data_IF_372377147781
#
_entry.id   IF_372377147781
#
_cell.length_a   1.000
_cell.length_b   1.000
_cell.length_c   1.000
_cell.angle_alpha   90.00
_cell.angle_beta   90.00
_cell.angle_gamma   90.00
#
_symmetry.space_group_name_H-M   'P 1'
#
loop_
_entity.id
_entity.type
_entity.pdbx_description
1 polymer ?
#
# COMPACT_ATOMS: atom_id res chain seq x y z
N UNK A 1 -12.63 -5.27 6.04
CA UNK A 1 -11.56 -5.35 6.45
C UNK A 1 -10.89 -4.85 5.49
N UNK A 2 -10.40 -3.16 5.91
CA UNK A 2 -9.39 -2.19 5.04
C UNK A 2 -8.09 -3.60 4.93
N UNK A 3 -7.24 -2.84 2.93
CA UNK A 3 -6.28 -3.58 3.15
C UNK A 3 -5.09 -2.56 4.05
N UNK A 4 -3.96 -3.66 4.63
CA UNK A 4 -3.11 -3.12 5.40
C UNK A 4 -1.87 -2.68 4.66
N UNK A 5 -1.00 -2.12 5.45
CA UNK A 5 0.58 -1.57 4.89
C UNK A 5 1.26 -2.04 6.03
N UNK A 6 1.73 -2.68 6.11
CA UNK A 6 2.87 -2.89 6.71
C UNK A 6 4.23 -2.28 7.04
N UNK A 7 4.64 -1.29 8.04
CA UNK A 7 5.67 -0.61 8.38
C UNK A 7 6.77 -1.45 8.40
N UNK A 8 8.02 -2.11 7.78
CA UNK A 8 9.30 -2.35 8.79
C UNK A 8 10.56 -1.83 8.23
N UNK A 9 11.34 -1.95 9.29
CA UNK A 9 12.74 -1.74 9.50
C UNK A 9 13.25 -1.70 10.52
N UNK A 10 15.02 -1.71 10.51
CA UNK A 10 15.49 -1.80 11.20
C UNK A 10 15.63 -0.55 12.78
N UNK A 11 15.92 -1.13 14.05
CA UNK A 11 16.63 -0.06 14.86
C UNK A 11 16.81 1.49 14.50
N UNK A 12 16.32 2.26 14.42
CA UNK A 12 16.90 3.50 14.72
C UNK A 12 17.27 3.77 13.12
N UNK A 13 16.38 3.40 11.53
CA UNK A 13 16.00 3.93 10.49
C UNK A 13 15.05 5.06 10.45
N UNK A 14 14.58 5.46 11.72
CA UNK A 14 13.10 6.57 11.53
C UNK A 14 12.18 6.01 11.32
N UNK A 15 11.76 4.89 11.60
CA UNK A 15 10.63 4.03 11.40
C UNK A 15 9.19 4.75 12.84
N UNK A 16 9.60 4.87 13.29
CA UNK A 16 8.55 5.12 14.48
C UNK A 16 8.50 6.60 14.39
N UNK A 17 9.74 7.80 14.16
CA UNK A 17 8.96 9.25 13.66
C UNK A 17 8.51 8.94 12.22
N UNK A 18 8.45 8.45 11.80
CA UNK A 18 7.65 8.12 10.32
C UNK A 18 6.32 8.16 10.57
N UNK A 19 6.14 6.72 11.40
CA UNK A 19 4.73 6.30 11.71
C UNK A 19 3.92 6.98 12.76
N UNK A 20 4.41 8.12 13.32
CA UNK A 20 4.28 8.88 14.40
C UNK A 20 3.78 10.43 13.45
N UNK A 21 4.47 10.63 12.53
CA UNK A 21 4.33 11.57 11.43
C UNK A 21 2.52 11.16 10.64
N UNK A 22 2.69 9.83 9.91
CA UNK A 22 2.12 9.52 9.18
C UNK A 22 0.25 9.62 9.58
N UNK A 23 0.65 9.10 11.37
CA UNK A 23 -0.86 8.85 11.80
C UNK A 23 -1.08 9.86 12.39
N UNK A 24 -0.39 11.32 13.01
CA UNK A 24 -0.46 12.43 13.48
C UNK A 24 -1.54 13.34 12.67
N UNK A 25 -1.28 12.91 10.84
CA UNK A 25 -2.33 13.33 9.97
C UNK A 25 -3.57 12.61 10.04
N UNK A 26 -3.47 11.72 10.89
CA UNK A 26 -4.76 10.86 10.41
C UNK A 26 -5.64 11.19 11.22
N UNK A 27 -6.86 10.18 10.61
CA UNK A 27 -8.28 11.21 10.96
C UNK A 27 -8.86 10.25 12.00
N UNK A 28 -9.63 11.28 12.98
CA UNK A 28 -10.57 10.86 14.34
C UNK A 28 -11.17 9.43 13.53
N UNK A 29 -10.97 8.23 13.95
CA UNK A 29 -11.79 7.41 13.68
C UNK A 29 -13.05 6.99 13.61
N UNK A 30 -13.56 8.42 14.17
CA UNK A 30 -15.23 8.71 13.89
C UNK A 30 -15.27 9.01 12.88
N UNK A 31 -14.91 9.45 12.04
CA UNK A 31 -15.23 9.29 10.34
C UNK A 31 -15.34 8.02 9.47
N UNK A 32 -15.01 7.05 9.78
CA UNK A 32 -14.68 5.62 9.40
C UNK A 32 -15.27 4.07 10.32
N UNK A 33 -16.71 4.36 10.02
CA UNK A 33 -17.29 3.46 10.72
C UNK A 33 -16.99 1.69 11.26
N UNK A 34 -15.75 1.57 10.07
CA UNK A 34 -15.18 -0.14 10.34
C UNK A 34 -13.99 0.41 10.99
N UNK A 35 -13.27 1.08 11.21
CA UNK A 35 -12.09 1.16 11.92
C UNK A 35 -11.94 0.85 13.08
N UNK A 36 -11.25 -0.54 13.23
CA UNK A 36 -11.09 -0.99 14.80
C UNK A 36 -9.40 -0.03 14.88
N UNK A 37 -9.62 1.04 16.31
CA UNK A 37 -8.58 1.39 17.05
C UNK A 37 -7.84 -0.04 17.64
N UNK A 38 -6.69 0.17 16.95
CA UNK A 38 -5.44 -1.05 17.43
C UNK A 38 -4.32 -0.19 17.70
N UNK A 39 -3.52 -0.92 18.85
CA UNK A 39 -2.26 -0.14 19.52
C UNK A 39 -1.26 -0.12 18.00
N UNK A 40 -1.09 0.47 17.52
CA UNK A 40 0.09 0.10 15.99
C UNK A 40 -0.75 0.32 14.74
N UNK A 41 -2.11 0.71 14.65
CA UNK A 41 -2.48 0.60 13.79
C UNK A 41 -2.62 2.45 12.65
N UNK A 42 -2.58 2.89 12.09
CA UNK A 42 -2.81 4.39 11.68
C UNK A 42 -3.56 4.86 10.40
N UNK A 43 -4.80 5.05 10.37
CA UNK A 43 -5.57 5.22 9.34
C UNK A 43 -5.43 6.53 8.85
N UNK A 44 -4.72 6.69 7.70
CA UNK A 44 -4.43 8.17 7.01
C UNK A 44 -5.05 8.29 6.03
N UNK A 45 -5.03 9.91 5.31
CA UNK A 45 -6.37 9.96 4.14
C UNK A 45 -5.52 9.88 3.09
N UNK A 46 -5.67 9.62 1.98
CA UNK A 46 -5.20 9.23 0.86
C UNK A 46 -5.33 10.88 0.06
N UNK A 47 -4.00 11.68 0.16
CA UNK A 47 -4.18 12.85 -0.59
C UNK A 47 -4.40 12.44 -1.89
N UNK A 48 -5.94 13.37 -2.66
CA UNK A 48 -6.16 13.43 -3.74
C UNK A 48 -6.61 15.19 -4.38
N UNK A 49 -6.05 15.64 -4.58
CA UNK A 49 -6.42 17.58 -5.55
C UNK A 49 -7.75 16.99 -6.13
N UNK A 50 -8.03 16.45 -6.51
CA UNK A 50 -8.75 15.96 -7.42
C UNK A 50 -10.26 16.38 -6.43
N UNK A 51 -10.73 15.80 -5.59
CA UNK A 51 -11.39 15.80 -3.87
C UNK A 51 -11.36 17.48 -4.46
N UNK A 52 -10.66 18.34 -3.98
CA UNK A 52 -10.87 19.86 -4.20
C UNK A 52 -11.74 20.53 -4.99
N UNK A 53 -11.26 19.67 -6.40
CA UNK A 53 -11.80 20.88 -7.36
C UNK A 53 -13.15 20.11 -7.54
N UNK A 54 -13.48 18.85 -7.29
CA UNK A 54 -15.00 18.21 -7.45
C UNK A 54 -15.96 19.16 -6.34
N UNK A 55 -15.04 19.28 -5.10
CA UNK A 55 -15.79 20.20 -4.12
C UNK A 55 -16.36 21.52 -4.12
N UNK A 56 -15.70 22.20 -5.28
CA UNK A 56 -15.08 23.28 -5.98
C UNK A 56 -16.49 23.94 -6.64
N UNK A 57 -17.13 22.88 -7.38
CA UNK A 57 -18.22 22.77 -8.48
C UNK A 57 -19.27 22.15 -7.55
N UNK A 58 -19.29 21.24 -6.89
CA UNK A 58 -20.74 20.59 -6.43
C UNK A 58 -20.72 21.81 -4.93
N UNK A 59 -20.15 22.34 -4.06
CA UNK A 59 -20.14 23.19 -3.33
C UNK A 59 -20.69 22.15 -2.11
N UNK A 60 -20.15 20.68 -1.69
CA UNK A 60 -20.95 19.39 -1.28
C UNK A 60 -20.71 20.30 0.59
N UNK A 61 -22.11 19.73 1.54
CA UNK A 61 -21.41 20.13 3.15
C UNK A 61 -20.54 19.29 3.50
N UNK A 62 -20.12 18.26 2.78
CA UNK A 62 -18.81 17.90 3.25
C UNK A 62 -17.99 16.88 2.40
N UNK A 63 -16.98 16.80 2.16
CA UNK A 63 -16.18 15.48 1.84
C UNK A 63 -15.34 14.73 2.68
N UNK A 64 -15.30 13.41 1.85
CA UNK A 64 -14.43 12.16 2.77
C UNK A 64 -13.74 11.39 1.99
N UNK A 65 -12.76 11.71 1.98
CA UNK A 65 -11.45 11.44 1.15
C UNK A 65 -11.32 9.82 1.48
N UNK A 66 -10.42 9.07 0.57
CA UNK A 66 -9.91 7.94 1.05
C UNK A 66 -8.84 7.45 1.73
N UNK A 67 -9.14 6.13 2.04
CA UNK A 67 -8.17 6.25 3.15
C UNK A 67 -7.05 5.04 3.40
N UNK A 68 -6.24 4.29 3.78
CA UNK A 68 -5.51 3.47 3.78
C UNK A 68 -5.02 3.36 5.07
N UNK A 69 -4.58 1.61 5.56
CA UNK A 69 -4.06 1.47 6.88
C UNK A 69 -2.67 1.35 6.84
N UNK A 70 -2.14 1.75 7.59
CA UNK A 70 -0.45 1.89 7.73
C UNK A 70 -0.23 1.12 9.30
N UNK A 71 0.71 0.13 9.73
CA UNK A 71 0.98 -0.57 10.38
C UNK A 71 2.06 -0.37 11.03
N UNK A 72 2.22 -0.01 11.97
CA UNK A 72 3.64 0.05 12.61
C UNK A 72 3.81 -1.66 13.22
N UNK A 73 4.50 -2.31 12.65
CA UNK A 73 5.47 -3.88 13.24
C UNK A 73 6.81 -3.39 13.72
N UNK A 74 6.76 -3.77 14.81
CA UNK A 74 7.71 -3.99 16.02
C UNK A 74 9.27 -4.72 15.14
N UNK A 75 9.95 -3.79 15.24
CA UNK A 75 11.53 -3.89 14.56
C UNK A 75 12.05 -5.21 14.71
N UNK A 76 12.56 -5.82 13.49
CA UNK A 76 13.17 -7.30 13.63
C UNK A 76 14.76 -7.11 14.37
N UNK A 77 14.83 -8.00 14.90
CA UNK A 77 16.30 -8.46 15.60
C UNK A 77 16.62 -9.21 14.89
N UNK A 78 17.82 -9.44 14.10
CA UNK A 78 18.38 -10.68 13.60
C UNK A 78 18.24 -12.24 14.53
N UNK A 79 18.09 -13.08 13.95
CA UNK A 79 17.45 -14.34 14.40
C UNK A 79 16.61 -14.24 14.76
N UNK A 80 15.16 -13.64 13.79
CA UNK A 80 14.06 -13.52 14.24
C UNK A 80 13.48 -14.91 13.92
N UNK A 81 13.24 -15.29 12.77
CA UNK A 81 12.95 -16.72 12.07
C UNK A 81 13.39 -18.28 13.32
N UNK A 82 14.23 -17.67 13.65
CA UNK A 82 14.80 -19.40 14.42
C UNK A 82 14.51 -19.18 16.11
N UNK A 83 13.34 -18.53 16.23
CA UNK A 83 11.96 -18.71 16.69
C UNK A 83 12.04 -19.07 18.25
N UNK A 84 12.01 -17.58 18.88
CA UNK A 84 11.74 -17.53 20.52
C UNK A 84 11.24 -16.06 20.30
N UNK A 85 9.74 -15.64 21.32
CA UNK A 85 9.00 -14.35 21.54
C UNK A 85 9.24 -13.49 20.06
N UNK A 86 9.62 -12.16 20.38
CA UNK A 86 9.48 -11.30 19.50
C UNK A 86 9.79 -11.41 18.02
N UNK A 87 10.36 -12.18 17.65
CA UNK A 87 10.55 -12.43 16.27
C UNK A 87 9.46 -13.43 15.40
N UNK A 88 8.65 -14.24 16.54
CA UNK A 88 7.84 -14.97 15.94
C UNK A 88 6.52 -13.94 15.88
N UNK A 89 6.28 -12.88 16.52
CA UNK A 89 5.01 -11.64 16.79
C UNK A 89 5.31 -10.92 15.67
N UNK A 90 6.54 -10.46 15.26
CA UNK A 90 7.20 -9.68 13.76
C UNK A 90 6.46 -10.44 13.15
N UNK A 91 7.04 -11.66 12.70
CA UNK A 91 6.35 -12.55 11.54
C UNK A 91 5.00 -12.52 11.58
N UNK A 92 4.11 -13.22 12.56
CA UNK A 92 2.67 -12.89 12.86
C UNK A 92 2.17 -11.48 11.78
N UNK A 93 2.57 -10.52 12.59
CA UNK A 93 2.29 -9.24 12.15
C UNK A 93 2.39 -8.98 10.61
N UNK A 94 3.48 -9.57 9.99
CA UNK A 94 3.23 -9.26 8.95
C UNK A 94 2.38 -10.11 7.71
N UNK A 95 2.30 -11.09 8.59
CA UNK A 95 1.45 -11.77 7.47
C UNK A 95 -0.03 -11.66 7.61
N UNK A 96 -0.46 -10.93 8.51
CA UNK A 96 -1.76 -9.82 8.32
C UNK A 96 -1.68 -8.82 7.57
N UNK A 97 -0.66 -8.12 6.86
CA UNK A 97 -0.27 -6.96 6.13
C UNK A 97 -0.49 -7.29 4.33
N UNK A 98 -1.12 -6.99 3.95
CA UNK A 98 -1.30 -6.73 2.05
C UNK A 98 -0.02 -6.62 1.38
N UNK A 99 0.61 -5.03 1.88
CA UNK A 99 2.23 -4.79 1.42
C UNK A 99 3.06 -4.34 2.32
N UNK A 100 4.19 -3.90 2.10
CA UNK A 100 5.24 -3.62 3.13
C UNK A 100 5.87 -2.36 2.56
N UNK A 101 5.88 -1.48 3.52
CA UNK A 101 6.79 -0.39 3.42
C UNK A 101 8.36 -0.56 4.38
N UNK A 102 8.99 -0.50 3.55
CA UNK A 102 10.70 -0.85 4.31
C UNK A 102 11.32 0.16 4.53
N UNK A 103 11.27 0.88 5.49
CA UNK A 103 11.97 2.17 6.01
C UNK A 103 13.92 1.67 6.27
N UNK A 104 14.21 2.44 4.80
CA UNK A 104 16.03 2.03 5.59
C UNK A 104 16.12 3.49 5.30
N UNK A 105 17.32 3.85 6.45
CA UNK A 105 18.23 4.71 6.49
C UNK A 105 19.45 4.96 5.62
N UNK A 106 19.18 6.16 4.75
CA UNK A 106 20.19 6.60 3.78
C UNK A 106 20.92 8.04 4.29
N UNK A 107 21.35 8.05 5.57
CA UNK A 107 22.34 9.23 5.98
C UNK A 107 22.73 8.71 7.22
N UNK A 108 24.13 9.32 7.40
CA UNK A 108 25.78 9.05 8.44
C UNK A 108 24.40 10.23 9.56
N UNK A 109 24.49 10.28 10.46
CA UNK A 109 24.69 10.95 12.32
C UNK A 109 25.42 10.51 13.72
N UNK A 110 25.90 10.72 13.43
CA UNK A 110 27.07 10.17 14.63
C UNK A 110 26.61 10.38 16.15
N UNK A 111 25.51 11.09 16.15
CA UNK A 111 24.37 10.80 17.62
C UNK A 111 23.75 9.85 17.37
N UNK A 112 23.43 9.14 16.43
CA UNK A 112 22.34 8.02 16.10
C UNK A 112 22.85 6.70 15.88
N UNK A 113 22.94 6.04 16.57
CA UNK A 113 23.53 4.41 16.44
C UNK A 113 23.24 3.43 15.60
N UNK A 114 23.85 3.04 14.71
CA UNK A 114 23.40 2.08 13.92
C UNK A 114 23.57 0.45 14.30
N UNK A 115 22.78 -0.50 14.26
CA UNK A 115 22.64 -1.65 14.99
C UNK A 115 23.87 -2.37 14.53
N UNK A 116 24.61 -2.27 13.47
CA UNK A 116 25.73 -3.08 12.67
C UNK A 116 26.81 -1.64 13.29
N UNK A 117 27.22 -0.70 13.42
CA UNK A 117 27.80 0.26 13.45
C UNK A 117 28.25 0.69 12.60
N UNK A 118 27.85 0.22 11.31
CA UNK A 118 27.94 0.98 9.72
C UNK A 118 26.35 1.32 9.29
N UNK A 119 26.50 2.59 8.78
CA UNK A 119 24.72 2.48 7.93
C UNK A 119 25.44 2.21 6.24
N UNK A 120 24.81 0.96 5.70
CA UNK A 120 24.53 0.43 4.75
C UNK A 120 23.13 -0.03 4.39
N UNK A 121 22.15 0.67 3.86
CA UNK A 121 20.90 0.31 3.87
C UNK A 121 20.64 -1.17 2.39
N UNK A 122 21.93 -1.66 1.55
CA UNK A 122 21.66 -2.78 1.07
C UNK A 122 21.80 -4.02 2.09
N UNK A 123 22.76 -3.69 3.24
CA UNK A 123 22.66 -5.33 4.36
C UNK A 123 21.71 -4.98 5.45
N UNK A 124 20.94 -3.83 5.39
CA UNK A 124 19.99 -3.72 6.27
C UNK A 124 18.53 -4.00 5.49
N UNK A 125 18.71 -4.05 4.43
CA UNK A 125 17.44 -4.69 3.59
C UNK A 125 17.61 -6.46 3.53
N UNK A 126 18.59 -6.47 3.10
CA UNK A 126 19.05 -7.99 3.31
C UNK A 126 18.65 -8.62 4.60
N UNK A 127 19.35 -7.92 5.71
CA UNK A 127 18.96 -8.78 7.28
C UNK A 127 17.45 -9.16 6.89
N UNK A 128 16.35 -8.22 7.03
CA UNK A 128 15.20 -8.40 6.91
C UNK A 128 14.35 -9.35 5.99
N UNK A 129 15.01 -9.59 4.59
CA UNK A 129 14.77 -9.96 3.54
C UNK A 129 14.86 -11.66 3.76
N UNK A 130 16.38 -11.26 4.71
CA UNK A 130 16.69 -13.20 4.56
C UNK A 130 15.95 -13.49 5.90
N UNK A 131 15.74 -13.00 6.79
CA UNK A 131 14.80 -13.70 7.80
C UNK A 131 13.28 -13.73 7.12
N UNK A 132 12.74 -12.99 6.68
CA UNK A 132 11.74 -13.43 5.99
C UNK A 132 11.29 -14.69 4.80
N UNK A 133 12.57 -14.57 4.29
CA UNK A 133 13.09 -15.80 3.42
C UNK A 133 13.47 -17.02 4.28
N UNK A 134 13.20 -17.02 5.47
CA UNK A 134 13.87 -18.23 6.18
C UNK A 134 12.58 -18.67 6.75
N UNK A 135 11.55 -17.78 7.33
CA UNK A 135 10.44 -18.20 7.69
C UNK A 135 9.51 -18.46 6.33
N UNK A 136 9.61 -18.25 5.08
CA UNK A 136 8.45 -18.64 4.03
C UNK A 136 9.20 -20.14 3.56
N UNK A 137 10.44 -20.35 3.52
CA UNK A 137 11.50 -21.43 3.14
C UNK A 137 11.00 -22.56 4.04
N UNK A 138 10.74 -22.52 5.54
CA UNK A 138 10.25 -23.18 6.19
C UNK A 138 8.91 -23.82 5.89
N UNK A 139 7.88 -22.80 5.80
CA UNK A 139 6.40 -22.94 5.18
C UNK A 139 6.37 -23.78 3.71
N UNK A 140 7.60 -23.55 2.92
CA UNK A 140 7.28 -24.22 1.63
C UNK A 140 7.93 -25.44 1.41
N UNK A 141 9.00 -26.06 2.25
CA UNK A 141 9.10 -27.46 2.72
C UNK A 141 8.67 -28.12 3.22
N UNK A 142 7.57 -27.77 4.52
CA UNK A 142 6.43 -28.11 4.88
C UNK A 142 5.42 -28.32 3.72
N UNK A 143 4.94 -27.75 3.19
CA UNK A 143 4.24 -27.76 1.67
C UNK A 143 4.64 -29.00 1.03
N UNK A 144 5.60 -29.19 -0.06
CA UNK A 144 6.49 -30.01 -0.35
C UNK A 144 6.70 -31.50 -0.08
N UNK A 145 7.09 -31.53 1.36
CA UNK A 145 6.49 -32.73 2.45
C UNK A 145 5.18 -33.66 2.36
N UNK A 146 4.09 -32.18 2.67
CA UNK A 146 2.88 -32.85 2.66
C UNK A 146 2.51 -33.38 0.94
N UNK A 147 2.23 -32.35 0.34
CA UNK A 147 2.01 -32.71 -0.99
C UNK A 147 2.74 -33.26 -2.13
N UNK A 148 4.19 -33.47 -1.89
CA UNK A 148 4.82 -34.46 -3.00
C UNK A 148 4.50 -35.53 -3.27
N UNK A 149 3.77 -36.49 -2.26
CA UNK A 149 3.78 -37.87 -2.73
C UNK A 149 1.95 -37.90 -3.17
N UNK A 150 1.06 -36.93 -3.06
CA UNK A 150 -0.25 -37.02 -3.68
C UNK A 150 0.14 -36.24 -5.15
N UNK A 151 1.02 -35.57 -5.46
CA UNK A 151 1.30 -35.03 -6.88
C UNK A 151 2.11 -36.21 -7.61
N UNK A 152 2.73 -37.27 -6.92
CA UNK A 152 3.44 -38.59 -7.76
C UNK A 152 2.45 -39.49 -7.69
N UNK A 153 1.25 -39.97 -6.78
CA UNK A 153 0.68 -40.46 -7.49
C UNK A 153 -0.47 -40.03 -8.79
N UNK A 154 -0.48 -38.90 -9.10
CA UNK A 154 -0.98 -38.92 -10.58
C UNK A 154 -2.50 -38.88 -10.26
N UNK A 155 -3.26 -38.56 -9.50
CA UNK A 155 -4.55 -38.44 -9.22
C UNK A 155 -4.90 -36.75 -8.88
N UNK A 156 -4.03 -35.86 -8.12
CA UNK A 156 -4.41 -34.43 -7.96
C UNK A 156 -3.29 -33.81 -8.72
N UNK A 157 -4.06 -33.25 -9.84
CA UNK A 157 -3.66 -31.92 -10.24
C UNK A 157 -3.00 -30.50 -9.82
N UNK A 158 -4.55 -30.59 -8.64
CA UNK A 158 -3.88 -29.37 -8.02
C UNK A 158 -2.70 -29.04 -7.61
N UNK A 159 -2.28 -30.50 -6.50
CA UNK A 159 -0.92 -30.52 -5.85
C UNK A 159 0.00 -30.87 -6.70
N UNK A 160 -0.09 -31.37 -7.76
CA UNK A 160 0.80 -31.51 -8.93
C UNK A 160 1.56 -29.93 -9.02
N UNK A 161 0.54 -28.93 -9.21
CA UNK A 161 1.08 -27.97 -9.59
C UNK A 161 1.23 -26.98 -8.75
N UNK A 162 1.16 -27.10 -7.56
CA UNK A 162 1.43 -26.46 -6.39
C UNK A 162 2.99 -26.82 -5.91
N UNK A 163 3.21 -28.24 -6.16
CA UNK A 163 4.62 -28.87 -5.90
C UNK A 163 5.58 -28.09 -6.93
N UNK A 164 5.22 -27.96 -8.53
CA UNK A 164 6.19 -27.62 -9.11
C UNK A 164 6.04 -26.06 -9.16
N UNK A 165 5.47 -25.08 -8.70
CA UNK A 165 5.34 -23.80 -8.26
C UNK A 165 6.31 -23.69 -7.09
N UNK A 166 6.50 -24.21 -6.34
CA UNK A 166 7.21 -24.59 -5.15
C UNK A 166 8.30 -24.38 -5.39
N UNK A 167 8.78 -26.05 -6.30
CA UNK A 167 9.79 -26.24 -6.61
C UNK A 167 11.00 -24.90 -7.51
N UNK A 168 10.04 -23.84 -8.23
CA UNK A 168 10.35 -22.65 -8.80
C UNK A 168 10.79 -21.90 -7.50
N UNK A 169 10.29 -21.58 -6.37
CA UNK A 169 10.57 -20.83 -5.59
C UNK A 169 10.92 -21.03 -4.52
N UNK A 170 11.75 -22.48 -4.17
CA UNK A 170 12.58 -23.10 -2.74
C UNK A 170 14.08 -22.61 -3.41
N UNK A 171 14.76 -22.91 -4.62
CA UNK A 171 16.12 -22.62 -4.72
C UNK A 171 16.45 -20.62 -3.90
N UNK A 172 15.45 -19.68 -4.80
CA UNK A 172 15.43 -18.15 -4.62
C UNK A 172 15.10 -17.89 -3.02
N UNK A 173 14.17 -18.85 -2.20
CA UNK A 173 14.56 -18.68 -0.81
C UNK A 173 15.85 -19.30 -0.18
N UNK A 174 16.32 -19.96 -0.80
CA UNK A 174 17.22 -20.90 0.15
C UNK A 174 18.76 -19.93 -0.03
N UNK A 175 18.45 -18.94 -1.36
CA UNK A 175 19.72 -17.57 -1.37
C UNK A 175 19.18 -16.21 -0.61
N UNK A 176 18.62 -16.71 0.20
CA UNK A 176 18.09 -15.28 1.31
C UNK A 176 16.65 -13.97 0.12
N UNK A 177 16.54 -14.45 -0.99
CA UNK A 177 16.31 -13.97 -1.94
C UNK A 177 14.20 -14.13 -1.98
N UNK A 178 13.62 -13.06 -2.21
CA UNK A 178 12.36 -12.79 -2.07
C UNK A 178 11.49 -13.69 -3.17
N UNK A 179 10.42 -14.11 -2.63
CA UNK A 179 9.56 -15.44 -3.72
C UNK A 179 9.44 -14.12 -4.42
N UNK A 180 8.58 -12.89 -4.68
CA UNK A 180 8.68 -11.99 -5.59
C UNK A 180 9.41 -12.05 -7.08
N UNK A 181 10.70 -12.20 -6.28
CA UNK A 181 11.14 -12.17 -7.58
C UNK A 181 11.02 -13.42 -8.64
N UNK A 182 10.76 -14.34 -8.54
CA UNK A 182 10.26 -15.31 -9.20
C UNK A 182 9.00 -15.00 -10.38
N UNK A 183 9.28 -14.86 -11.53
CA UNK A 183 8.33 -14.76 -12.57
C UNK A 183 7.12 -15.95 -12.55
N UNK A 184 5.71 -15.62 -11.66
CA UNK A 184 4.78 -16.40 -11.95
C UNK A 184 3.63 -15.87 -12.45
N UNK A 185 2.66 -16.50 -13.39
CA UNK A 185 1.85 -16.16 -13.37
C UNK A 185 0.27 -16.05 -12.52
N UNK A 186 -0.61 -15.40 -12.81
CA UNK A 186 -1.54 -14.97 -11.91
C UNK A 186 -1.99 -15.81 -11.59
N UNK A 187 -2.09 -17.37 -12.10
CA UNK A 187 -3.53 -18.93 -12.17
C UNK A 187 -2.12 -19.45 -10.83
N UNK A 188 -0.61 -19.53 -10.97
CA UNK A 188 0.47 -19.90 -9.91
C UNK A 188 0.37 -19.37 -8.58
N UNK A 189 0.26 -17.88 -8.92
CA UNK A 189 -0.01 -17.20 -8.00
C UNK A 189 -1.31 -17.46 -6.97
N UNK A 190 -2.88 -17.75 -7.41
CA UNK A 190 -3.60 -18.23 -6.98
C UNK A 190 -3.63 -19.84 -6.30
N UNK A 191 -2.68 -20.43 -7.05
CA UNK A 191 -2.45 -22.00 -6.36
C UNK A 191 -1.74 -21.82 -5.14
N UNK A 192 -0.92 -20.61 -4.90
CA UNK A 192 0.27 -21.05 -3.58
C UNK A 192 -0.34 -19.71 -2.65
N UNK A 193 -1.25 -18.63 -2.54
CA UNK A 193 -1.99 -17.70 -2.33
C UNK A 193 -1.97 -18.70 -0.61
N UNK A 194 -3.06 -19.27 -0.49
CA UNK A 194 -2.94 -20.30 0.73
C UNK A 194 -1.73 -20.06 1.72
N UNK A 195 -0.72 -20.99 1.20
CA UNK A 195 0.60 -20.63 2.08
C UNK A 195 0.87 -18.98 2.66
N UNK A 196 0.56 -18.27 2.01
CA UNK A 196 0.74 -16.78 2.70
C UNK A 196 1.89 -16.59 3.21
N UNK A 197 3.24 -16.89 1.89
CA UNK A 197 3.87 -16.72 1.75
C UNK A 197 4.46 -15.11 2.19
N UNK A 198 5.64 -14.64 2.91
CA UNK A 198 5.67 -12.86 3.42
C UNK A 198 6.73 -12.29 2.08
N UNK A 199 7.29 -13.41 1.44
CA UNK A 199 8.19 -12.41 0.79
C UNK A 199 7.87 -12.32 -1.07
N UNK A 200 6.21 -12.65 -1.21
CA UNK A 200 5.68 -12.61 -2.21
C UNK A 200 4.68 -11.42 -2.02
N UNK A 201 4.40 -10.69 -1.20
CA UNK A 201 3.68 -9.17 -0.82
C UNK A 201 4.66 -8.41 -1.62
N UNK A 202 4.06 -7.22 -2.14
CA UNK A 202 4.42 -6.16 -3.15
C UNK A 202 5.24 -5.29 -1.97
N UNK A 203 6.38 -4.82 -2.14
CA UNK A 203 6.98 -4.02 -1.21
C UNK A 203 7.66 -2.51 -1.63
N UNK A 204 8.09 -1.40 -1.43
CA UNK A 204 8.26 -0.36 -1.35
C UNK A 204 9.19 0.02 -0.58
N UNK A 205 10.06 1.01 -0.92
CA UNK A 205 11.46 0.78 -0.22
C UNK A 205 10.96 2.41 0.35
N UNK A 206 10.97 2.70 1.61
CA UNK A 206 10.97 4.58 1.65
C UNK A 206 12.03 4.58 2.59
N UNK A 207 13.02 5.50 1.40
CA UNK A 207 14.35 6.07 2.14
C UNK A 207 14.50 7.12 2.88
N UNK A 208 14.77 6.86 3.64
CA UNK A 208 15.07 7.98 4.80
C UNK A 208 16.27 8.99 5.07
N UNK A 209 16.76 10.06 4.48
CA UNK A 209 17.59 10.93 4.38
C UNK A 209 17.68 12.19 5.19
N UNK A 210 18.98 13.03 4.72
CA UNK A 210 18.76 14.04 5.66
C UNK A 210 17.88 15.50 4.45
N UNK A 211 18.05 16.68 5.21
CA UNK A 211 17.43 17.68 4.66
C UNK A 211 17.30 17.66 3.33
N UNK A 212 19.03 18.17 2.61
CA UNK A 212 19.50 17.88 1.56
C UNK A 212 20.13 16.77 1.12
N UNK A 213 19.63 15.42 1.29
CA UNK A 213 19.87 13.98 1.19
C UNK A 213 19.24 13.53 -0.06
N UNK A 214 18.45 14.18 -0.69
CA UNK A 214 17.61 13.96 -1.92
C UNK A 214 18.23 13.75 -3.13
N UNK A 215 19.58 14.60 -3.38
CA UNK A 215 20.06 14.56 -4.45
C UNK A 215 21.95 13.69 -4.27
N UNK A 216 22.37 13.57 -5.10
CA UNK A 216 23.68 13.37 -4.35
C UNK A 216 24.30 12.53 -3.21
N UNK A 217 23.23 10.99 -3.46
CA UNK A 217 23.50 10.58 -2.45
C UNK A 217 23.29 8.97 -2.89
N UNK A 218 24.81 8.81 -2.28
CA UNK A 218 25.25 7.54 -2.80
C UNK A 218 24.57 6.44 -2.61
N UNK A 219 23.63 6.40 -0.56
CA UNK A 219 23.21 5.26 -0.22
C UNK A 219 21.84 5.26 -0.16
N UNK A 220 21.21 6.53 -1.16
CA UNK A 220 20.00 6.37 -1.45
C UNK A 220 20.21 5.89 -3.03
N UNK A 221 21.07 5.94 -3.70
CA UNK A 221 21.35 5.70 -5.16
C UNK A 221 21.10 3.86 -5.58
N UNK A 222 21.83 3.64 -4.29
CA UNK A 222 22.19 2.09 -3.82
C UNK A 222 20.81 1.26 -3.48
N UNK A 223 20.06 2.00 -2.78
CA UNK A 223 18.91 1.66 -2.69
C UNK A 223 17.61 1.80 -4.14
N UNK A 224 17.57 2.94 -4.67
CA UNK A 224 16.92 2.38 -6.54
C UNK A 224 17.84 1.84 -7.03
N UNK A 225 18.87 1.31 -6.81
CA UNK A 225 19.65 0.67 -8.21
C UNK A 225 18.85 -1.28 -7.38
N UNK A 226 18.83 -1.49 -6.51
CA UNK A 226 18.82 -2.76 -5.85
C UNK A 226 16.89 -2.54 -5.94
N UNK A 227 16.12 -1.77 -5.59
CA UNK A 227 14.52 -1.83 -5.78
C UNK A 227 14.50 -1.80 -7.02
N UNK A 228 15.19 -1.48 -7.91
CA UNK A 228 14.87 -1.86 -9.51
C UNK A 228 14.83 -2.83 -9.75
N UNK A 229 15.94 -3.63 -9.27
CA UNK A 229 15.60 -5.16 -9.82
C UNK A 229 14.66 -5.99 -9.21
N UNK A 230 14.11 -5.53 -8.38
CA UNK A 230 12.67 -6.02 -7.82
C UNK A 230 11.64 -5.20 -8.40
N UNK A 231 11.44 -4.38 -9.45
CA UNK A 231 10.65 -3.65 -9.96
C UNK A 231 10.14 -2.61 -8.51
N UNK A 232 10.23 -2.69 -7.44
CA UNK A 232 10.21 -2.05 -6.03
C UNK A 232 9.66 -0.39 -6.18
N UNK A 233 9.03 -0.08 -5.86
CA UNK A 233 8.90 1.85 -5.80
C UNK A 233 9.95 2.01 -4.32
N UNK A 234 10.34 3.32 -4.81
CA UNK A 234 11.37 3.98 -3.72
C UNK A 234 10.63 5.53 -3.74
N UNK A 235 10.58 5.91 -2.24
CA UNK A 235 9.95 6.59 -2.12
C UNK A 235 11.26 7.44 -0.68
N UNK A 236 12.02 8.61 -1.43
CA UNK A 236 12.97 8.98 -0.41
C UNK A 236 12.13 10.56 0.24
N UNK A 237 12.09 10.43 1.90
CA UNK A 237 11.56 11.34 2.86
C UNK A 237 12.46 11.57 3.86
N UNK A 238 12.51 12.66 4.40
CA UNK A 238 13.37 13.34 5.26
C UNK A 238 12.59 13.09 6.97
N UNK A 239 12.39 12.23 7.59
CA UNK A 239 11.58 11.44 8.68
C UNK A 239 11.84 13.20 9.64
N UNK A 240 12.97 13.55 9.85
CA UNK A 240 13.45 14.72 10.85
C UNK A 240 11.71 16.27 10.78
N UNK A 241 11.98 16.43 9.36
CA UNK A 241 11.28 17.25 8.22
C UNK A 241 10.01 17.13 8.19
N UNK A 242 9.62 15.46 7.81
CA UNK A 242 7.96 15.00 7.55
C UNK A 242 7.37 15.31 9.27
N UNK A 243 7.84 15.01 10.43
CA UNK A 243 7.66 15.14 11.38
C UNK A 243 7.64 16.92 12.09
N UNK A 244 8.26 17.63 11.49
CA UNK A 244 8.15 19.44 11.88
C UNK A 244 6.65 19.84 10.84
N UNK A 245 6.53 19.13 10.01
CA UNK A 245 5.23 19.23 8.78
C UNK A 245 4.37 19.02 9.74
N UNK A 246 4.22 17.48 9.85
CA UNK A 246 2.96 17.33 10.76
C UNK A 246 2.59 17.89 12.02
N UNK A 247 3.70 19.00 12.50
CA UNK A 247 3.11 19.91 13.69
C UNK A 247 2.55 21.10 13.08
N UNK A 248 2.49 21.45 11.97
CA UNK A 248 2.11 23.12 11.57
C UNK A 248 0.91 22.75 11.15
N UNK A 249 0.10 23.89 11.19
CA UNK A 249 -1.38 24.20 10.75
C UNK A 249 -1.02 24.41 8.72
N UNK A 250 -2.07 24.92 8.60
CA UNK A 250 -2.66 24.75 7.16
C UNK A 250 -1.65 25.51 6.49
N UNK A 251 -1.86 26.90 6.97
CA UNK A 251 -1.06 27.89 6.45
C UNK A 251 0.65 28.11 6.93
N UNK A 252 1.11 27.73 7.66
CA UNK A 252 2.46 27.62 8.40
C UNK A 252 3.12 25.91 7.54
N UNK A 253 2.16 25.35 6.85
CA UNK A 253 2.67 23.97 6.26
C UNK A 253 3.18 24.29 4.31
N UNK A 254 1.89 25.11 4.32
CA UNK A 254 2.27 25.80 2.68
C UNK A 254 3.74 26.84 2.81
N UNK A 255 3.36 27.18 3.34
CA UNK A 255 4.81 28.20 3.83
C UNK A 255 6.29 27.43 4.01
N UNK A 256 6.26 26.86 4.61
CA UNK A 256 7.47 25.63 5.44
C UNK A 256 7.64 25.04 3.98
N UNK A 257 6.97 24.48 3.05
CA UNK A 257 6.90 23.40 2.10
C UNK A 257 7.87 24.40 0.67
N UNK A 258 7.06 25.61 0.61
CA UNK A 258 7.34 26.72 -0.19
C UNK A 258 9.03 26.51 0.00
N UNK A 259 9.31 27.38 1.30
CA UNK A 259 10.91 27.60 1.74
C UNK A 259 11.34 26.67 1.71
N UNK A 260 11.55 25.12 1.47
CA UNK A 260 11.92 24.26 1.35
C UNK A 260 12.32 23.40 -0.31
N UNK A 261 11.64 24.63 -1.11
CA UNK A 261 11.36 23.85 -2.22
C UNK A 261 10.84 23.07 -2.57
N UNK A 262 9.83 22.28 -2.00
CA UNK A 262 8.86 20.99 -2.01
C UNK A 262 7.29 21.50 -2.42
N UNK A 263 6.89 20.87 -3.34
CA UNK A 263 5.60 20.69 -3.69
C UNK A 263 4.56 20.32 -2.64
N UNK A 264 4.76 19.39 -1.84
CA UNK A 264 4.16 18.32 -0.98
C UNK A 264 4.86 17.46 -0.35
N UNK A 265 4.03 17.13 1.39
CA UNK A 265 5.08 16.49 2.16
C UNK A 265 5.50 15.38 1.27
N UNK A 266 6.80 14.92 1.87
CA UNK A 266 7.07 13.49 1.48
C UNK A 266 6.34 11.85 1.94
N UNK A 267 5.53 12.30 2.97
CA UNK A 267 4.95 11.50 3.20
C UNK A 267 3.17 10.79 2.05
N UNK A 268 2.77 12.44 2.18
CA UNK A 268 1.81 12.46 0.67
C UNK A 268 2.38 11.38 -0.17
N UNK A 269 3.29 11.12 -0.79
CA UNK A 269 4.02 10.41 -1.73
C UNK A 269 3.90 8.85 -1.16
N UNK A 270 4.26 8.55 0.21
CA UNK A 270 4.50 7.63 0.62
C UNK A 270 3.04 6.92 0.79
N UNK A 271 2.00 7.74 1.09
CA UNK A 271 0.85 7.27 1.33
C UNK A 271 -0.10 7.01 0.18
N UNK A 272 0.38 7.71 -1.16
CA UNK A 272 0.05 7.38 -2.54
C UNK A 272 0.81 6.22 -2.94
N UNK A 273 1.95 5.87 -2.96
CA UNK A 273 2.67 4.86 -3.00
C UNK A 273 2.77 3.45 -2.62
N UNK A 274 1.99 3.17 -1.05
CA UNK A 274 1.40 2.59 -0.83
C UNK A 274 -0.24 2.07 -1.01
N UNK A 275 -1.06 3.35 -1.43
CA UNK A 275 -2.40 2.83 -2.23
C UNK A 275 -2.19 2.28 -3.34
N UNK A 276 -1.18 2.36 -4.12
CA UNK A 276 -1.20 1.90 -5.40
C UNK A 276 -0.78 0.53 -5.30
N UNK A 277 0.44 0.15 -4.42
CA UNK A 277 1.03 -0.85 -4.11
C UNK A 277 0.40 -2.04 -3.78
N UNK A 278 -1.08 -1.64 -2.88
CA UNK A 278 -1.86 -2.35 -2.65
C UNK A 278 -2.78 -2.74 -3.64
N UNK A 279 -2.59 -1.96 -5.09
CA UNK A 279 -3.46 -2.32 -6.15
C UNK A 279 -4.90 -1.92 -5.73
N UNK A 280 -4.97 -0.60 -5.25
CA UNK A 280 -6.09 0.30 -5.15
C UNK A 280 -5.95 1.30 -5.86
N UNK A 281 -7.59 1.54 -6.54
CA UNK A 281 -7.58 2.78 -7.00
C UNK A 281 -9.05 3.78 -6.61
N UNK A 282 -9.32 4.67 -6.61
CA UNK A 282 -10.75 5.28 -6.38
C UNK A 282 -11.62 6.20 -7.55
N UNK A 283 -13.10 5.89 -7.06
CA UNK A 283 -13.76 6.13 -7.87
C UNK A 283 -14.29 7.58 -6.73
N UNK A 284 -15.53 8.29 -7.75
CA UNK A 284 -15.57 9.00 -6.62
C UNK A 284 -17.35 9.24 -6.34
N UNK A 285 -17.91 9.99 -6.12
CA UNK A 285 -19.67 9.82 -5.53
C UNK A 285 -19.60 11.52 -5.15
N UNK A 286 -20.24 12.42 -6.23
CA UNK A 286 -20.38 13.86 -6.50
C UNK A 286 -22.01 14.29 -5.83
N UNK A 287 -22.56 14.75 -4.57
CA UNK A 287 -23.47 15.25 -4.36
C UNK A 287 -23.77 16.27 -3.59
N UNK A 288 -24.52 17.50 -3.33
CA UNK A 288 -24.47 18.02 -2.69
C UNK A 288 -24.92 17.79 -0.93
N UNK A 289 -25.05 17.15 -0.80
CA UNK A 289 -24.51 16.50 0.73
C UNK A 289 -23.07 16.35 0.75
N UNK A 290 -22.66 15.49 -0.44
CA UNK A 290 -21.42 14.70 0.67
C UNK A 290 -20.64 14.72 -1.06
N UNK A 291 -19.14 15.11 -1.65
CA UNK A 291 -17.80 14.41 -2.05
C UNK A 291 -17.36 13.16 -1.50
N UNK A 292 -17.12 12.17 -1.68
CA UNK A 292 -16.50 11.33 -1.44
C UNK A 292 -15.45 10.22 -2.18
N UNK A 293 -14.68 10.11 -1.82
CA UNK A 293 -13.53 9.05 -3.00
C UNK A 293 -13.94 7.61 -2.00
N UNK A 294 -13.90 6.86 -2.96
CA UNK A 294 -14.92 5.34 -2.41
C UNK A 294 -13.09 4.60 -2.98
N UNK A 295 -12.34 3.85 -1.97
CA UNK A 295 -11.38 2.83 -2.68
C UNK A 295 -12.35 1.47 -3.29
N UNK A 296 -11.82 1.15 -4.33
CA UNK A 296 -11.65 -0.36 -4.97
C UNK A 296 -10.36 -0.80 -5.55
N UNK A 297 -10.47 -1.79 -5.79
CA UNK A 297 -8.99 -2.15 -6.32
C UNK A 297 -9.40 -2.55 -8.02
N UNK A 298 -7.90 -2.18 -8.81
CA UNK A 298 -8.02 -2.37 -10.34
C UNK A 298 -8.07 -2.96 -10.73
N UNK A 299 -9.62 -3.13 -11.92
CA UNK A 299 -9.88 -4.54 -12.34
C UNK A 299 -11.50 -4.07 -11.83
N UNK A 300 -11.89 -3.44 -10.40
CA UNK A 300 -13.24 -3.96 -10.12
C UNK A 300 -14.23 -3.18 -11.00
N UNK A 301 -15.70 -4.39 -11.39
CA UNK A 301 -16.50 -3.75 -12.15
C UNK A 301 -17.35 -3.27 -11.64
N UNK A 302 -18.72 -2.09 -12.20
CA UNK A 302 -19.55 -1.54 -12.03
C UNK A 302 -20.31 -2.08 -10.75
N UNK A 303 -20.36 -3.27 -10.22
CA UNK A 303 -21.46 -3.73 -9.48
C UNK A 303 -20.26 -4.29 -7.72
N UNK A 304 -19.22 -4.24 -8.34
CA UNK A 304 -18.03 -4.33 -7.22
C UNK A 304 -17.75 -3.41 -6.54
N UNK A 305 -17.65 -1.93 -7.28
CA UNK A 305 -17.35 -1.33 -6.78
C UNK A 305 -18.95 -0.27 -6.13
N UNK A 306 -20.14 -0.86 -6.65
CA UNK A 306 -21.45 -0.44 -5.91
C UNK A 306 -21.58 -1.03 -4.39
N UNK A 307 -20.65 -2.31 -5.15
CA UNK A 307 -20.81 -2.81 -3.18
C UNK A 307 -20.01 -2.25 -2.06
N UNK A 308 -19.22 -1.77 -2.76
CA UNK A 308 -18.29 -0.87 -1.89
C UNK A 308 -18.88 0.20 -0.80
N UNK A 309 -20.50 0.72 -1.62
CA UNK A 309 -20.91 1.44 -0.89
C UNK A 309 -21.90 1.02 -0.06
N UNK A 310 -22.57 -0.44 -0.23
CA UNK A 310 -23.65 -0.65 0.41
C UNK A 310 -23.65 -2.25 -0.67
N UNK A 311 -24.26 -3.72 -0.37
CA UNK A 311 -24.41 -5.34 -0.33
C UNK A 311 -25.42 -5.00 -1.11
N UNK A 312 -26.09 -4.12 -0.66
CA UNK A 312 -27.36 -3.86 -1.68
C UNK A 312 -27.41 -3.44 -3.25
N UNK A 313 -26.79 -2.33 -3.29
CA UNK A 313 -26.04 -1.32 -3.93
C UNK A 313 -25.51 -2.83 -5.10
N UNK A 314 -24.64 -3.90 -5.11
CA UNK A 314 -24.09 -5.01 -5.86
C UNK A 314 -25.28 -5.60 -6.64
N UNK A 315 -25.83 -6.04 -5.49
CA UNK A 315 -27.17 -7.16 -5.58
C UNK A 315 -27.79 -7.08 -6.64
N UNK A 316 -28.57 -5.11 -6.42
CA UNK A 316 -29.91 -4.75 -7.10
C UNK A 316 -29.17 -3.70 -8.45
N UNK A 317 -27.66 -4.14 -8.71
CA UNK A 317 -27.36 -3.48 -9.79
C UNK A 317 -28.05 -3.22 -11.24
N UNK A 318 -28.44 -2.09 -11.49
CA UNK A 318 -28.84 -2.15 -12.91
C UNK A 318 -27.93 -1.35 -13.62
N UNK A 319 -27.52 -0.10 -13.67
CA UNK A 319 -26.40 0.32 -14.20
C UNK A 319 -25.69 1.12 -13.43
N UNK A 320 -24.51 1.52 -13.79
CA UNK A 320 -23.87 3.43 -13.58
C UNK A 320 -23.93 4.29 -14.50
N UNK A 321 -24.51 5.45 -13.92
CA UNK A 321 -24.13 6.73 -15.02
C UNK A 321 -22.58 7.26 -14.44
N UNK A 322 -22.19 7.23 -15.62
CA UNK A 322 -20.01 7.35 -15.26
C UNK A 322 -20.03 8.97 -15.96
N UNK A 323 -18.99 9.98 -15.40
CA UNK A 323 -18.76 10.87 -16.21
C UNK A 323 -16.84 10.79 -15.83
N UNK A 324 -15.72 10.67 -16.47
CA UNK A 324 -14.72 11.04 -16.24
C UNK A 324 -14.28 12.05 -15.04
N UNK A 325 -13.74 12.28 -14.72
CA UNK A 325 -13.13 13.11 -13.80
C UNK A 325 -12.72 14.43 -15.09
N UNK A 326 -12.10 14.35 -15.69
CA UNK A 326 -12.03 15.59 -17.01
C UNK A 326 -13.06 16.02 -17.58
N UNK A 327 -14.00 15.09 -17.75
CA UNK A 327 -15.16 15.81 -18.46
C UNK A 327 -16.20 16.41 -17.44
N UNK A 328 -16.04 15.78 -16.09
CA UNK A 328 -16.71 16.24 -15.26
C UNK A 328 -16.17 18.04 -14.70
N UNK A 329 -14.64 18.24 -14.75
CA UNK A 329 -14.42 19.64 -14.35
C UNK A 329 -14.56 20.14 -15.57
N UNK A 330 -14.11 20.15 -16.74
CA UNK A 330 -14.67 20.29 -17.84
C UNK A 330 -16.24 21.16 -17.95
N UNK A 331 -17.04 20.06 -18.09
CA UNK A 331 -17.90 20.68 -18.35
C UNK A 331 -19.22 21.00 -17.54
N UNK A 332 -17.76 21.73 -15.93
CA UNK A 332 -18.08 21.96 -14.91
C UNK A 332 -19.69 21.26 -13.67
N UNK A 333 -19.17 20.19 -13.33
CA UNK A 333 -20.69 19.18 -12.96
C UNK A 333 -21.26 18.49 -13.84
N UNK A 334 -22.04 17.41 -13.16
CA UNK A 334 -22.99 16.27 -13.98
C UNK A 334 -23.47 16.91 -14.63
N UNK A 335 -24.86 17.81 -14.33
CA UNK A 335 -25.71 18.52 -15.60
C UNK A 335 -25.18 18.81 -17.15
N UNK A 336 -23.47 20.02 -17.15
CA UNK A 336 -23.06 20.38 -18.52
C UNK A 336 -22.72 18.89 -18.67
N UNK A 337 -21.85 17.89 -18.00
CA UNK A 337 -20.93 16.92 -18.28
C UNK A 337 -22.42 16.00 -19.43
N UNK A 338 -23.84 15.68 -18.69
CA UNK A 338 -24.79 15.14 -19.32
C UNK A 338 -25.13 16.01 -20.77
N UNK A 339 -25.54 17.02 -20.75
CA UNK A 339 -25.42 18.19 -21.75
C UNK A 339 -24.91 18.03 -22.83
N UNK A 340 -23.31 17.80 -22.65
CA UNK A 340 -22.44 17.67 -23.42
C UNK A 340 -22.42 16.18 -24.02
N UNK A 341 -22.89 15.01 -23.73
CA UNK A 341 -23.25 13.92 -24.16
C UNK A 341 -21.69 12.93 -23.28
N UNK A 342 -21.24 13.36 -22.27
CA UNK A 342 -20.01 12.74 -21.66
C UNK A 342 -20.52 12.03 -20.56
N UNK A 343 -21.79 11.84 -20.27
CA UNK A 343 -22.00 11.18 -19.12
C UNK A 343 -22.85 9.80 -19.52
N UNK A 344 -21.62 8.72 -19.19
CA UNK A 344 -22.13 7.44 -20.26
C UNK A 344 -22.78 6.23 -19.28
N UNK A 345 -23.89 5.47 -19.86
CA UNK A 345 -24.34 4.87 -18.97
C UNK A 345 -23.77 3.13 -19.30
N UNK A 346 -23.06 3.36 -17.93
CA UNK A 346 -22.16 1.60 -17.34
C UNK A 346 -22.50 0.45 -17.39
N UNK A 347 -22.40 -0.93 -17.86
CA UNK A 347 -23.39 -1.85 -17.03
C UNK A 347 -22.35 -2.94 -16.22
N UNK A 348 -22.62 -3.85 -16.22
CA UNK A 348 -22.18 -4.98 -15.03
C UNK A 348 -20.99 -5.15 -15.21
N UNK A 349 -20.26 -5.25 -16.56
CA UNK A 349 -18.96 -5.57 -17.41
C UNK A 349 -18.31 -4.40 -17.42
N UNK A 350 -18.58 -3.20 -16.61
CA UNK A 350 -17.71 -2.16 -16.99
C UNK A 350 -16.62 -2.36 -15.74
N UNK A 351 -15.63 -1.92 -16.73
CA UNK A 351 -14.30 -1.98 -15.26
C UNK A 351 -14.39 -0.43 -14.95
N UNK A 352 -14.54 -0.13 -13.87
CA UNK A 352 -14.00 1.33 -13.55
C UNK A 352 -12.75 1.69 -13.37
N UNK A 353 -12.64 3.19 -14.24
CA UNK A 353 -11.22 3.75 -14.31
C UNK A 353 -11.17 4.33 -13.01
N UNK A 354 -9.75 4.42 -12.79
CA UNK A 354 -9.35 5.76 -11.59
C UNK A 354 -10.27 7.43 -12.20
N UNK A 355 -10.53 7.72 -10.82
CA UNK A 355 -11.21 9.42 -11.24
C UNK A 355 -12.74 9.17 -11.31
N UNK A 356 -13.06 8.24 -11.87
CA UNK A 356 -14.36 7.65 -12.25
C UNK A 356 -15.52 8.77 -11.80
N UNK A 357 -16.55 9.63 -11.63
CA UNK A 357 -17.26 9.91 -11.02
C UNK A 357 -18.86 9.62 -11.39
N UNK A 358 -19.26 8.88 -10.50
CA UNK A 358 -20.31 7.49 -10.66
C UNK A 358 -21.52 8.12 -9.79
N UNK A 359 -22.63 7.45 -10.43
CA UNK A 359 -24.22 7.40 -9.58
C UNK A 359 -24.69 5.96 -10.41
N UNK A 360 -24.80 5.34 -9.19
CA UNK A 360 -25.45 3.65 -9.49
C UNK A 360 -26.81 3.39 -9.26
N UNK A 361 -27.73 3.12 -10.09
CA UNK A 361 -28.88 2.97 -10.02
C UNK A 361 -29.25 1.53 -9.20
N UNK A 362 -29.75 1.06 -8.86
CA UNK A 362 -29.91 -0.17 -8.39
C UNK A 362 -31.52 -0.20 -7.95
N UNK A 363 -32.27 -1.77 -7.85
CA UNK A 363 -33.76 -2.07 -7.35
C UNK A 363 -33.46 -3.36 -6.64
N UNK A 364 -33.86 -3.19 -5.22
CA UNK A 364 -33.33 -4.37 -4.10
C UNK A 364 -34.74 -4.87 -4.05
#
# INVERSE_FOLDING_TARGET
MGLKCGIVGLPNVGKSTIFNALTKAGIAAENYPFCTIEPNVGVVEVPDPRMKALADIVKPQRTVPAAVEFVDIAGLVAGASQGEGLGNQFLANIRECDAIAHIVRCFDDDNIVHVSGKVDPIDDINVINTELALADLQTVDRALNRYSKQARSGGDKEALKLVQDLEKIQPVLNEGRSARTVPLTEDELAIIRPLFLLTIKPVMYVANVEDHGFENNPLLDAVRAYAAEEHAPVVAVCAKTEAEIADLDDEDKEMFLEDMGMTEPGLDRVIRAGYDLLGLQTYFTAGVKEVRAWTIHKGDTAPQAAGVIHTDFERGFIRAQTIAYSDFITYKGEKGAQEAGKMRAEGKDYIVQDGDVMNFLFNV
#
